data_IF_524373386429
#
_entry.id   IF_524373386429
#
_cell.length_a   1.000
_cell.length_b   1.000
_cell.length_c   1.000
_cell.angle_alpha   90.00
_cell.angle_beta   90.00
_cell.angle_gamma   90.00
#
_symmetry.space_group_name_H-M   'P 1'
#
loop_
_entity.id
_entity.type
_entity.pdbx_description
1 polymer ?
#
# COMPACT_ATOMS: atom_id res chain seq x y z
N UNK A 1 2.88 -12.27 13.54
CA UNK A 1 1.81 -13.25 13.74
C UNK A 1 1.37 -14.27 12.83
N UNK A 2 1.35 -15.36 12.79
CA UNK A 2 0.96 -16.36 11.50
C UNK A 2 -0.50 -16.13 10.94
N UNK A 3 -1.54 -15.21 12.31
CA UNK A 3 -2.80 -15.33 12.00
C UNK A 3 -3.09 -13.81 10.88
N UNK A 4 -2.36 -12.85 11.44
CA UNK A 4 -2.26 -12.05 10.78
C UNK A 4 -2.23 -12.49 8.93
N UNK A 5 -0.79 -12.76 8.68
CA UNK A 5 -0.17 -13.37 7.86
C UNK A 5 -1.03 -14.12 6.54
N UNK A 6 -2.05 -14.76 7.05
CA UNK A 6 -2.94 -15.69 6.77
C UNK A 6 -3.90 -15.13 5.97
N UNK A 7 -4.62 -13.42 6.45
CA UNK A 7 -5.59 -12.96 6.17
C UNK A 7 -5.38 -11.89 4.92
N UNK A 8 -3.78 -11.57 4.51
CA UNK A 8 -3.95 -11.00 3.58
C UNK A 8 -3.40 -11.74 2.12
N UNK A 9 -2.78 -13.45 2.63
CA UNK A 9 -2.40 -14.11 1.71
C UNK A 9 -3.36 -14.75 0.92
N UNK A 10 -4.37 -15.10 1.43
CA UNK A 10 -5.67 -16.13 0.77
C UNK A 10 -6.90 -15.66 0.54
N UNK A 11 -6.40 -14.08 0.35
CA UNK A 11 -8.08 -13.63 0.20
C UNK A 11 -8.62 -13.47 -1.03
N UNK A 12 -7.79 -13.28 -1.80
CA UNK A 12 -8.44 -13.52 -3.41
C UNK A 12 -8.88 -14.77 -3.46
N UNK A 13 -8.06 -15.35 -3.71
CA UNK A 13 -8.69 -17.40 -4.36
C UNK A 13 -9.60 -17.84 -3.18
N UNK A 14 -9.33 -17.66 -2.13
CA UNK A 14 -10.54 -17.51 -1.10
C UNK A 14 -11.70 -17.22 -0.78
N UNK A 15 -11.59 -15.99 -1.04
CA UNK A 15 -13.04 -15.26 -1.46
C UNK A 15 -13.63 -15.73 -2.64
N UNK A 16 -13.44 -16.12 -3.80
CA UNK A 16 -13.79 -16.73 -4.98
C UNK A 16 -14.35 -17.78 -4.24
N UNK A 17 -13.69 -19.28 -3.74
CA UNK A 17 -14.39 -20.04 -3.17
C UNK A 17 -15.11 -19.84 -2.05
N UNK A 18 -15.09 -18.76 -1.36
CA UNK A 18 -16.25 -18.35 -0.23
C UNK A 18 -17.54 -17.51 -1.00
N UNK A 19 -17.27 -16.85 -2.03
CA UNK A 19 -18.55 -16.90 -2.67
C UNK A 19 -18.84 -17.73 -3.38
N UNK A 20 -18.65 -18.69 -3.82
CA UNK A 20 -19.16 -19.90 -4.60
C UNK A 20 -19.96 -20.90 -3.48
N UNK A 21 -19.67 -21.08 -2.83
CA UNK A 21 -20.03 -21.73 -1.24
C UNK A 21 -21.18 -21.36 -0.68
N UNK A 22 -21.35 -19.68 -0.72
CA UNK A 22 -22.18 -18.72 0.42
C UNK A 22 -23.26 -18.68 -1.26
N UNK A 23 -23.17 -18.87 -2.11
CA UNK A 23 -24.32 -18.77 -3.28
C UNK A 23 -25.06 -20.20 -3.50
N UNK A 24 -24.10 -21.26 -3.20
CA UNK A 24 -24.57 -22.65 -3.53
C UNK A 24 -25.82 -22.76 -2.36
N UNK A 25 -25.52 -21.77 -0.86
CA UNK A 25 -26.75 -21.81 0.20
C UNK A 25 -27.64 -20.65 -0.04
N UNK A 26 -27.74 -19.97 -0.95
CA UNK A 26 -28.89 -18.49 -1.38
C UNK A 26 -28.18 -17.02 -0.59
N UNK A 27 -26.54 -17.15 0.14
CA UNK A 27 -26.10 -16.30 0.71
C UNK A 27 -25.44 -15.59 -0.40
N UNK A 28 -25.25 -13.89 0.01
CA UNK A 28 -24.32 -13.23 -0.85
C UNK A 28 -23.25 -12.74 0.10
N UNK A 29 -21.66 -13.17 -0.65
CA UNK A 29 -20.94 -12.65 0.00
C UNK A 29 -19.58 -12.02 -0.52
N UNK A 30 -19.32 -10.69 0.36
CA UNK A 30 -18.79 -9.76 -0.09
C UNK A 30 -17.17 -9.91 0.52
N UNK A 31 -16.06 -9.91 -0.07
CA UNK A 31 -14.93 -9.71 0.01
C UNK A 31 -14.43 -8.13 0.19
N UNK A 32 -13.54 -7.31 1.00
CA UNK A 32 -13.33 -6.02 0.75
C UNK A 32 -12.02 -5.82 1.28
N UNK A 33 -10.93 -5.08 0.27
CA UNK A 33 -10.09 -4.50 0.53
C UNK A 33 -9.94 -3.27 1.33
N UNK A 34 -9.42 -3.15 2.14
CA UNK A 34 -9.35 -1.62 2.59
C UNK A 34 -8.34 -1.00 2.72
N UNK A 35 -7.93 0.17 2.27
CA UNK A 35 -6.43 0.75 2.76
C UNK A 35 -6.42 2.55 3.36
N UNK A 36 -5.81 2.49 4.29
CA UNK A 36 -5.56 3.54 5.41
C UNK A 36 -5.34 3.83 6.28
N UNK A 37 -4.72 2.26 7.14
CA UNK A 37 -4.11 2.12 8.15
C UNK A 37 -5.34 2.68 9.53
N UNK A 38 -4.45 2.71 10.43
CA UNK A 38 -5.01 3.49 11.61
C UNK A 38 -5.98 5.04 11.14
N UNK A 39 -4.72 5.73 10.44
CA UNK A 39 -5.47 7.02 10.42
C UNK A 39 -7.03 6.79 9.08
N UNK A 40 -6.99 5.80 8.53
CA UNK A 40 -8.28 5.23 7.66
C UNK A 40 -9.18 4.89 8.45
N UNK A 41 -8.70 3.76 9.22
CA UNK A 41 -9.68 3.42 10.55
C UNK A 41 -10.41 4.57 11.46
N UNK A 42 -9.88 5.48 11.42
CA UNK A 42 -10.39 6.40 12.46
C UNK A 42 -11.44 7.48 11.53
N UNK A 43 -11.19 7.78 10.43
CA UNK A 43 -11.16 9.02 9.60
C UNK A 43 -12.19 9.05 8.16
N UNK A 44 -12.00 7.40 8.23
CA UNK A 44 -12.38 6.93 6.90
C UNK A 44 -11.10 5.81 5.58
N UNK A 45 -11.55 5.07 5.26
CA UNK A 45 -10.27 4.25 4.63
C UNK A 45 -11.10 4.13 3.39
N UNK A 46 -10.05 3.93 2.29
CA UNK A 46 -10.46 3.40 0.80
C UNK A 46 -10.61 1.89 1.01
N UNK A 47 -12.28 1.32 0.47
CA UNK A 47 -12.83 0.38 0.19
C UNK A 47 -12.77 -0.48 -0.98
N UNK A 48 -12.40 -1.22 -1.39
CA UNK A 48 -12.61 -2.05 -2.05
C UNK A 48 -13.19 -3.27 -2.51
N UNK A 49 -14.63 -3.28 -2.63
CA UNK A 49 -15.89 -4.81 -2.37
C UNK A 49 -15.45 -4.99 -3.79
N UNK A 50 -15.65 -6.91 -3.36
CA UNK A 50 -15.59 -7.24 -4.70
C UNK A 50 -16.13 -8.92 -4.03
N UNK A 51 -16.65 -9.84 -5.18
CA UNK A 51 -17.78 -10.77 -4.68
C UNK A 51 -19.31 -11.17 -5.29
N UNK A 52 -20.49 -11.50 -4.67
CA UNK A 52 -21.67 -11.39 -4.87
C UNK A 52 -22.11 -10.22 -5.48
N UNK A 53 -22.33 -10.09 -6.74
CA UNK A 53 -22.17 -8.29 -7.43
C UNK A 53 -23.85 -7.92 -7.01
N UNK A 54 -24.82 -8.89 -6.60
CA UNK A 54 -25.96 -8.72 -6.07
C UNK A 54 -26.37 -8.00 -4.52
N UNK A 55 -24.85 -8.07 -3.93
CA UNK A 55 -24.81 -8.04 -3.00
C UNK A 55 -24.87 -6.21 -2.87
N UNK A 56 -24.08 -5.53 -3.89
CA UNK A 56 -23.66 -4.33 -4.06
C UNK A 56 -24.71 -3.23 -3.74
N UNK A 57 -25.99 -3.59 -4.52
CA UNK A 57 -26.63 -2.50 -3.82
C UNK A 57 -27.10 -2.73 -2.72
N UNK A 58 -27.32 -3.69 -1.52
CA UNK A 58 -27.28 -3.45 -0.36
C UNK A 58 -26.46 -2.98 0.16
N UNK A 59 -25.40 -2.72 0.71
CA UNK A 59 -23.99 -1.98 1.17
C UNK A 59 -23.28 -1.13 0.62
N UNK A 60 -23.54 -0.64 -0.63
CA UNK A 60 -23.12 0.16 -1.33
C UNK A 60 -23.44 1.66 -0.35
N UNK A 61 -24.56 1.77 -0.26
CA UNK A 61 -24.89 2.72 1.41
C UNK A 61 -23.59 3.28 1.68
N UNK A 62 -23.81 1.90 3.00
CA UNK A 62 -23.10 1.84 3.96
C UNK A 62 -21.33 1.64 3.91
N UNK A 63 -21.13 0.88 2.92
CA UNK A 63 -19.66 1.41 2.44
C UNK A 63 -18.65 2.20 1.73
N UNK A 64 -19.51 3.30 1.26
CA UNK A 64 -19.62 4.70 0.68
C UNK A 64 -19.70 5.21 2.11
N UNK A 65 -20.32 5.67 2.53
CA UNK A 65 -20.51 5.88 4.02
C UNK A 65 -19.20 6.52 4.91
N UNK A 66 -18.69 4.78 5.22
CA UNK A 66 -18.03 4.63 5.70
C UNK A 66 -16.30 5.12 5.13
N UNK A 67 -15.96 5.33 4.02
CA UNK A 67 -14.88 5.54 2.84
C UNK A 67 -14.54 6.67 3.28
N UNK A 68 -12.98 7.34 3.09
CA UNK A 68 -12.64 8.35 2.48
C UNK A 68 -13.43 9.17 1.37
N UNK A 69 -13.43 10.28 1.50
CA UNK A 69 -14.47 11.39 0.46
C UNK A 69 -12.80 12.24 0.16
N UNK A 70 -13.12 12.10 -1.51
CA UNK A 70 -11.89 12.52 -2.17
C UNK A 70 -12.21 13.88 -2.57
N UNK A 71 -11.41 14.98 -2.33
CA UNK A 71 -11.67 16.61 -2.64
C UNK A 71 -12.94 17.13 -3.12
N UNK A 72 -13.38 16.31 -4.31
CA UNK A 72 -14.86 16.45 -4.63
C UNK A 72 -15.91 16.16 -4.15
N UNK A 73 -15.82 15.40 -2.83
CA UNK A 73 -16.75 14.31 -2.02
C UNK A 73 -17.04 13.43 -2.63
N UNK A 74 -16.66 12.92 -3.43
CA UNK A 74 -16.61 11.07 -4.27
C UNK A 74 -16.15 10.47 -3.17
N UNK A 75 -16.90 9.08 -2.63
CA UNK A 75 -16.33 8.16 -2.02
C UNK A 75 -15.22 7.20 -2.50
N UNK A 76 -14.12 6.91 -1.95
CA UNK A 76 -13.13 6.57 -2.38
C UNK A 76 -13.57 4.84 -1.91
N UNK A 77 -14.78 4.46 -2.40
CA UNK A 77 -15.06 3.35 -2.31
C UNK A 77 -16.33 3.02 -3.70
N UNK A 78 -15.66 1.34 -4.52
CA UNK A 78 -16.98 1.62 -5.95
C UNK A 78 -16.49 -0.05 -5.79
N UNK A 79 -17.46 -0.66 -6.54
CA UNK A 79 -17.02 -1.71 -6.71
C UNK A 79 -16.13 -2.43 -7.97
N UNK A 80 -15.12 -3.53 -7.41
CA UNK A 80 -14.24 -3.70 -7.72
C UNK A 80 -14.37 -5.01 -9.02
N UNK A 81 -15.43 -5.87 -8.87
CA UNK A 81 -15.39 -7.07 -9.77
C UNK A 81 -16.08 -8.49 -8.78
N UNK A 82 -16.51 -9.16 -9.65
CA UNK A 82 -16.49 -10.56 -8.89
C UNK A 82 -15.73 -10.97 -8.23
N UNK A 83 -15.89 -12.22 -7.61
CA UNK A 83 -15.14 -12.98 -6.49
C UNK A 83 -13.99 -12.19 -5.63
N UNK A 84 -13.25 -12.49 -5.20
CA UNK A 84 -11.69 -11.82 -5.45
C UNK A 84 -11.13 -10.78 -5.38
N UNK A 85 -12.05 -9.61 -6.71
CA UNK A 85 -11.53 -8.79 -7.19
C UNK A 85 -11.37 -7.24 -6.00
N UNK A 86 -11.79 -7.52 -5.13
CA UNK A 86 -11.60 -6.09 -3.97
C UNK A 86 -10.21 -6.63 -3.52
N UNK A 87 -9.98 -7.61 -3.25
CA UNK A 87 -8.52 -8.33 -2.51
C UNK A 87 -7.74 -8.07 -3.63
N UNK A 88 -7.80 -8.61 -4.91
CA UNK A 88 -6.47 -8.31 -5.83
C UNK A 88 -6.66 -7.20 -5.78
N UNK A 89 -7.12 -6.29 -6.16
CA UNK A 89 -7.13 -4.71 -6.49
C UNK A 89 -6.31 -4.31 -5.02
N UNK A 90 -6.79 -4.45 -4.21
CA UNK A 90 -5.88 -4.21 -2.71
C UNK A 90 -4.67 -4.81 -3.40
N UNK A 91 -4.32 -5.88 -3.16
CA UNK A 91 -2.95 -6.24 -3.40
C UNK A 91 -1.99 -5.75 -4.20
N UNK A 92 -2.50 -5.44 -5.56
CA UNK A 92 -1.72 -4.38 -6.70
C UNK A 92 -1.74 -3.21 -6.26
N UNK A 93 -2.35 -2.34 -5.86
CA UNK A 93 -2.25 -1.46 -4.74
C UNK A 93 -1.07 -1.42 -3.93
N UNK A 94 -0.85 -2.17 -2.83
CA UNK A 94 0.16 -2.45 -1.92
C UNK A 94 1.53 -2.67 -2.91
N UNK A 95 1.39 -3.38 -4.06
CA UNK A 95 2.52 -3.54 -4.78
C UNK A 95 3.75 -2.32 -5.35
N UNK A 96 2.20 -1.83 -5.89
CA UNK A 96 2.57 -0.45 -6.63
C UNK A 96 3.03 0.70 -5.59
N UNK A 97 2.19 0.80 -4.32
CA UNK A 97 3.10 1.82 -3.38
C UNK A 97 4.71 0.93 -2.56
N UNK A 98 4.78 -0.13 -2.66
CA UNK A 98 6.25 -0.62 -2.42
C UNK A 98 7.20 -0.10 -3.44
N UNK A 99 6.86 -0.09 -4.46
CA UNK A 99 7.69 0.98 -5.97
C UNK A 99 7.70 1.97 -5.61
N UNK A 100 6.77 2.54 -5.43
CA UNK A 100 6.88 4.83 -4.72
C UNK A 100 7.75 4.34 -3.31
N UNK A 101 7.65 4.08 -2.58
CA UNK A 101 8.61 3.62 -1.81
C UNK A 101 10.04 3.56 -1.58
N UNK A 102 10.45 2.32 -2.59
CA UNK A 102 11.59 2.16 -3.50
C UNK A 102 12.31 3.33 -4.15
N UNK A 103 11.03 3.96 -4.93
CA UNK A 103 11.57 5.62 -5.88
C UNK A 103 12.63 6.28 -5.22
N UNK A 104 11.05 6.32 -4.07
CA UNK A 104 11.71 7.48 -2.36
C UNK A 104 13.19 7.17 -1.95
N UNK A 105 13.25 6.13 -1.79
CA UNK A 105 14.68 5.09 -1.26
C UNK A 105 15.76 5.72 -1.93
N UNK A 106 15.67 5.53 -3.43
CA UNK A 106 16.94 5.64 -3.80
C UNK A 106 17.12 7.18 -4.50
N UNK A 107 15.81 7.86 -4.64
CA UNK A 107 16.49 9.18 -4.97
C UNK A 107 16.83 9.65 -3.74
N UNK A 108 16.49 9.48 -2.48
CA UNK A 108 17.02 9.80 -1.52
C UNK A 108 18.69 9.74 -0.76
N UNK A 109 18.77 8.58 -1.44
CA UNK A 109 20.04 7.78 -1.33
C UNK A 109 21.21 8.37 -2.74
N UNK A 110 20.62 8.92 -3.37
CA UNK A 110 21.36 9.66 -4.53
C UNK A 110 21.58 11.07 -4.02
N UNK A 111 20.69 11.63 -3.77
CA UNK A 111 20.28 12.97 -3.38
C UNK A 111 21.52 13.38 -2.19
N UNK A 112 21.35 12.19 -1.33
CA UNK A 112 22.56 12.29 -0.16
C UNK A 112 23.59 12.12 -0.57
N UNK A 113 24.32 10.88 -1.04
CA UNK A 113 25.49 10.38 -1.39
C UNK A 113 26.42 10.96 -2.80
N UNK A 114 25.35 11.02 -3.26
CA UNK A 114 26.18 12.00 -5.12
C UNK A 114 26.39 13.05 -5.10
N UNK A 115 24.77 13.68 -4.46
CA UNK A 115 24.46 15.44 -4.49
C UNK A 115 25.13 16.12 -2.99
N UNK A 116 25.58 15.15 -2.46
CA UNK A 116 26.00 15.96 -0.60
C UNK A 116 24.66 16.11 -0.22
N UNK A 117 23.75 16.55 -0.23
CA UNK A 117 22.67 17.45 -0.27
C UNK A 117 22.15 16.84 1.23
N UNK A 118 22.01 18.42 2.35
CA UNK A 118 21.87 17.77 3.51
C UNK A 118 20.00 17.37 3.71
N UNK A 119 19.32 17.04 4.88
CA UNK A 119 18.09 16.33 5.19
C UNK A 119 16.72 17.87 5.32
N UNK A 120 17.73 18.89 5.54
CA UNK A 120 16.39 20.08 5.44
C UNK A 120 16.63 20.74 4.26
N UNK A 121 17.47 20.63 2.93
CA UNK A 121 17.20 20.93 1.56
C UNK A 121 16.60 19.71 1.01
N UNK A 122 16.71 18.30 1.76
CA UNK A 122 15.94 17.67 0.76
C UNK A 122 14.36 17.75 1.09
N UNK A 123 14.07 17.69 2.58
CA UNK A 123 12.87 18.23 3.28
C UNK A 123 11.92 19.04 2.00
N UNK A 124 12.82 20.39 1.78
CA UNK A 124 12.36 21.34 0.99
C UNK A 124 12.21 20.95 -0.22
N UNK A 125 12.91 19.72 -0.87
CA UNK A 125 12.51 19.14 -2.36
C UNK A 125 11.64 18.57 -2.18
N UNK A 126 11.59 17.54 -1.30
CA UNK A 126 10.50 16.96 -1.27
C UNK A 126 8.96 17.89 -1.21
N UNK A 127 8.77 18.70 -0.46
CA UNK A 127 7.92 19.60 0.05
C UNK A 127 7.06 20.11 -1.82
N UNK A 128 8.45 21.03 -2.17
CA UNK A 128 8.10 21.35 -3.81
C UNK A 128 7.56 20.96 -4.30
N UNK A 129 7.83 18.95 -4.59
CA UNK A 129 7.64 18.01 -5.28
C UNK A 129 5.81 17.62 -4.75
N UNK A 130 5.90 17.69 -4.00
CA UNK A 130 4.35 17.54 -3.26
C UNK A 130 3.45 18.64 -3.57
N UNK A 131 4.06 20.09 -3.89
CA UNK A 131 3.13 20.82 -4.69
C UNK A 131 2.95 20.73 -6.01
N UNK A 132 3.38 19.79 -7.06
CA UNK A 132 3.24 19.45 -8.22
C UNK A 132 2.74 17.82 -8.47
N UNK A 133 3.22 17.41 -9.62
CA UNK A 133 2.89 16.56 -9.88
C UNK A 133 3.10 15.20 -9.54
N UNK A 134 3.84 15.24 -8.39
CA UNK A 134 4.27 14.21 -7.41
C UNK A 134 3.57 14.61 -6.59
N UNK A 135 2.36 15.27 -6.23
CA UNK A 135 2.12 15.12 -5.19
C UNK A 135 0.89 13.42 -4.66
N UNK A 136 1.75 13.40 -3.32
CA UNK A 136 1.35 12.52 -2.85
C UNK A 136 1.18 12.35 -1.62
N UNK A 137 0.27 11.71 -0.51
CA UNK A 137 0.95 10.94 0.52
C UNK A 137 2.36 10.73 1.02
N UNK A 138 2.70 9.93 0.36
CA UNK A 138 4.18 9.62 0.52
C UNK A 138 5.57 10.11 0.29
N UNK A 139 4.65 11.38 -0.77
CA UNK A 139 5.89 12.45 -1.20
C UNK A 139 5.74 13.57 0.11
N UNK A 140 4.74 13.59 0.70
CA UNK A 140 4.53 14.75 1.70
C UNK A 140 5.14 14.30 3.27
N UNK A 141 4.69 12.99 3.43
CA UNK A 141 5.53 12.51 4.95
C UNK A 141 7.10 12.24 4.54
N UNK A 142 7.25 11.82 3.61
CA UNK A 142 8.83 12.08 3.43
C UNK A 142 9.74 13.10 3.94
N UNK A 143 9.31 14.34 3.13
CA UNK A 143 9.45 15.76 3.19
C UNK A 143 9.84 15.91 4.99
N UNK A 144 8.28 15.92 5.73
CA UNK A 144 8.46 15.73 7.23
C UNK A 144 9.22 14.84 7.79
N UNK A 145 9.20 13.42 6.89
CA UNK A 145 10.42 12.60 7.97
C UNK A 145 12.11 13.39 7.77
N UNK A 146 12.30 13.62 6.86
CA UNK A 146 13.21 14.50 6.77
C UNK A 146 13.56 15.52 7.60
N UNK A 147 12.47 16.09 7.84
CA UNK A 147 12.83 17.97 8.72
C UNK A 147 12.99 17.05 10.17
N UNK A 148 11.77 16.14 10.17
CA UNK A 148 12.07 15.88 11.70
C UNK A 148 13.69 15.38 12.41
N UNK A 149 13.49 16.52 13.60
CA UNK A 149 14.13 16.34 14.83
C UNK A 149 13.93 16.11 16.09
N UNK A 150 15.09 14.84 16.45
CA UNK A 150 14.37 14.62 18.16
C UNK A 150 15.10 16.14 19.37
N UNK A 151 14.76 15.74 20.71
CA UNK A 151 15.15 16.91 21.69
C UNK A 151 16.48 17.56 21.54
N UNK A 152 17.11 16.17 21.19
CA UNK A 152 19.12 16.44 21.25
C UNK A 152 19.21 17.52 19.91
N UNK A 153 18.01 17.64 19.10
CA UNK A 153 18.62 18.13 17.53
C UNK A 153 19.20 17.14 16.17
N UNK A 154 19.26 16.04 16.75
CA UNK A 154 19.24 14.98 15.99
C UNK A 154 18.22 14.38 14.54
N UNK A 155 18.45 14.39 13.84
CA UNK A 155 17.52 13.54 12.74
C UNK A 155 17.26 12.27 13.41
N UNK A 156 15.73 11.99 13.30
CA UNK A 156 14.98 10.90 13.58
C UNK A 156 15.19 9.92 12.41
N UNK A 157 15.50 10.52 11.47
CA UNK A 157 15.80 8.90 10.32
C UNK A 157 16.81 8.48 10.30
N UNK A 158 18.01 8.93 11.01
CA UNK A 158 19.74 8.50 10.92
C UNK A 158 19.31 7.45 11.93
N UNK A 159 18.53 7.06 13.48
CA UNK A 159 18.36 6.40 13.95
C UNK A 159 17.25 5.24 13.99
N UNK A 160 16.87 5.81 12.79
CA UNK A 160 15.46 4.48 12.53
C UNK A 160 16.66 2.96 11.65
N UNK A 161 15.86 1.69 11.57
CA UNK A 161 16.84 0.59 11.65
C UNK A 161 16.30 0.56 9.83
N UNK A 162 17.51 0.46 9.10
CA UNK A 162 17.60 0.38 8.01
C UNK A 162 16.80 -1.20 7.44
N UNK A 163 15.50 -1.51 8.02
CA UNK A 163 15.00 -2.70 7.54
C UNK A 163 13.64 -2.03 6.94
N UNK A 164 13.06 -3.20 6.15
CA UNK A 164 11.85 -2.98 5.30
C UNK A 164 11.65 -4.09 5.07
N UNK A 165 10.54 -4.24 6.60
CA UNK A 165 9.60 -5.67 6.13
C UNK A 165 8.11 -5.94 5.62
N UNK A 166 7.65 -6.87 5.16
CA UNK A 166 6.74 -7.03 3.68
C UNK A 166 5.90 -8.07 4.50
N UNK A 167 4.26 -7.69 4.60
CA UNK A 167 3.35 -8.78 4.92
C UNK A 167 3.32 -9.70 3.44
N UNK A 168 3.62 -9.72 2.68
CA UNK A 168 3.50 -10.50 1.47
C UNK A 168 2.59 -10.05 0.70
N UNK A 169 2.18 -9.36 0.22
CA UNK A 169 1.58 -8.24 -0.70
C UNK A 169 2.04 -7.89 -1.92
N UNK A 170 3.51 -7.63 -1.88
CA UNK A 170 4.08 -6.69 -2.79
C UNK A 170 4.42 -8.31 -3.58
N UNK A 171 5.31 -9.68 -2.92
CA UNK A 171 5.20 -10.72 -3.27
C UNK A 171 4.48 -11.37 -4.22
N UNK A 172 3.08 -11.17 -3.61
CA UNK A 172 1.87 -11.80 -4.27
C UNK A 172 1.53 -11.26 -5.52
N UNK A 173 1.63 -9.67 -5.68
CA UNK A 173 1.57 -9.22 -6.81
C UNK A 173 2.62 -9.17 -8.30
N UNK A 174 3.85 -9.56 -7.42
CA UNK A 174 5.17 -10.33 -8.83
C UNK A 174 4.41 -11.62 -9.21
N UNK A 175 4.26 -12.42 -7.79
CA UNK A 175 3.77 -13.83 -8.64
C UNK A 175 2.70 -13.46 -9.55
N UNK A 176 1.76 -12.74 -9.11
CA UNK A 176 0.37 -13.06 -10.30
C UNK A 176 0.78 -12.48 -11.51
N UNK A 177 1.54 -11.16 -11.61
CA UNK A 177 2.03 -10.71 -12.65
C UNK A 177 2.59 -11.67 -13.59
N UNK A 178 3.91 -12.51 -12.85
CA UNK A 178 4.20 -13.73 -13.51
C UNK A 178 3.16 -14.69 -14.65
N UNK A 179 2.63 -14.98 -13.79
CA UNK A 179 0.88 -15.63 -13.95
C UNK A 179 0.60 -15.63 -15.25
N UNK A 180 0.70 -13.89 -15.05
CA UNK A 180 -0.46 -13.13 -16.10
C UNK A 180 0.59 -12.64 -17.24
N UNK A 181 1.81 -12.77 -17.19
CA UNK A 181 2.89 -12.11 -18.21
C UNK A 181 2.75 -10.93 -18.46
N UNK A 182 2.25 -10.74 -17.33
CA UNK A 182 2.63 -8.85 -17.11
C UNK A 182 3.93 -8.32 -16.72
N UNK A 183 4.16 -7.36 -17.17
CA UNK A 183 5.81 -6.60 -16.97
C UNK A 183 5.16 -5.63 -15.66
N UNK A 184 6.23 -6.68 -14.44
CA UNK A 184 6.23 -5.79 -12.99
C UNK A 184 7.61 -5.26 -12.70
N UNK A 185 8.48 -4.85 -13.06
CA UNK A 185 9.93 -4.93 -13.29
C UNK A 185 9.92 -4.22 -11.75
N UNK A 186 9.54 -2.96 -11.56
CA UNK A 186 9.93 -2.35 -10.20
C UNK A 186 9.08 -2.42 -9.37
N UNK A 187 8.24 -3.78 -9.23
CA UNK A 187 7.67 -4.06 -7.84
C UNK A 187 8.25 -4.95 -7.54
N UNK A 188 8.89 -6.03 -8.88
CA UNK A 188 9.57 -7.27 -8.34
C UNK A 188 10.80 -6.38 -7.51
N UNK A 189 11.81 -5.17 -8.10
CA UNK A 189 12.80 -4.90 -7.45
C UNK A 189 12.70 -4.69 -6.16
N UNK A 190 11.74 -3.61 -5.92
CA UNK A 190 11.09 -3.16 -4.55
C UNK A 190 10.57 -4.48 -3.14
N UNK A 191 10.55 -5.39 -4.26
CA UNK A 191 10.13 -6.82 -3.06
C UNK A 191 11.81 -7.59 -2.85
N UNK A 192 12.37 -7.22 -3.66
CA UNK A 192 13.64 -7.92 -3.29
C UNK A 192 14.26 -7.33 -2.46
N UNK A 193 14.38 -5.99 -2.98
CA UNK A 193 15.30 -4.93 -1.78
C UNK A 193 14.75 -4.89 -0.79
N UNK A 194 13.69 -5.35 -0.71
CA UNK A 194 12.85 -5.43 1.06
C UNK A 194 13.27 -6.36 1.64
N UNK A 195 13.73 -7.99 1.13
CA UNK A 195 14.31 -8.64 1.32
C UNK A 195 15.40 -9.02 1.89
N UNK A 196 16.54 -7.89 0.53
CA UNK A 196 18.03 -7.85 0.97
C UNK A 196 17.58 -6.75 2.42
N UNK A 197 17.09 -5.75 2.68
CA UNK A 197 17.21 -5.07 3.99
C UNK A 197 17.12 -6.13 4.77
N UNK A 198 16.25 -6.80 5.08
CA UNK A 198 15.91 -8.05 6.25
C UNK A 198 17.67 -8.46 6.68
N UNK A 199 18.37 -8.36 5.77
CA UNK A 199 19.49 -9.57 6.11
C UNK A 199 20.70 -9.00 6.41
N UNK A 200 20.27 -7.79 7.65
CA UNK A 200 21.29 -6.73 7.75
C UNK A 200 22.58 -7.36 8.61
N UNK A 201 22.98 -8.51 9.02
CA UNK A 201 24.16 -8.82 9.58
C UNK A 201 25.12 -9.25 8.18
N UNK A 202 24.30 -9.52 6.96
CA UNK A 202 24.89 -9.98 5.59
C UNK A 202 25.71 -8.92 4.66
N UNK A 203 24.53 -7.28 4.88
CA UNK A 203 25.19 -6.49 4.21
C UNK A 203 26.10 -5.51 4.79
N UNK A 204 26.38 -5.47 6.30
CA UNK A 204 27.52 -4.69 7.22
C UNK A 204 28.64 -5.63 7.08
#
# INVERSE_FOLDING_TARGET
>A
DRRQRQMCIRDSMDTGRRVAACRARGLLFVGAGVSGGAEGALRGASIMPGGAKEAWPLIRPLLQDMAAKAADGTPCCDWMGPDGAGHFVKMVHNGIEYGDMQLIAETYFLLKRAGGIDNERMSRLFGRWNEGRLKSYLVEITSDILAYKEADGGYLVYRILDVAGQKGTGQWSVKNALELGESFGLIAEAVFQRNISTQKELRV
#
